data_IF_183855268653
#
_entry.id   IF_183855268653
#
_cell.length_a   1.000
_cell.length_b   1.000
_cell.length_c   1.000
_cell.angle_alpha   90.00
_cell.angle_beta   90.00
_cell.angle_gamma   90.00
#
_symmetry.space_group_name_H-M   'P 1'
#
loop_
_entity.id
_entity.type
_entity.pdbx_description
1 polymer ?
#
# COMPACT_ATOMS: atom_id res chain seq x y z
N UNK A 1 -16.70 24.17 4.38
CA UNK A 1 -16.94 22.70 4.65
C UNK A 1 -15.72 22.17 4.81
N UNK A 2 -15.96 21.53 6.21
CA UNK A 2 -14.11 21.19 6.06
C UNK A 2 -14.09 19.82 5.43
N UNK A 3 -12.80 19.47 4.73
CA UNK A 3 -12.49 18.25 4.53
C UNK A 3 -12.78 17.06 5.11
N UNK A 4 -12.63 16.95 5.94
CA UNK A 4 -13.11 16.04 7.35
C UNK A 4 -14.14 14.99 6.87
N UNK A 5 -15.54 16.27 6.25
CA UNK A 5 -16.94 15.92 5.85
C UNK A 5 -17.01 15.20 4.40
N UNK A 6 -16.09 15.58 3.63
CA UNK A 6 -15.87 14.65 2.27
C UNK A 6 -15.10 13.52 2.34
N UNK A 7 -14.20 13.03 3.34
CA UNK A 7 -14.11 11.55 3.16
C UNK A 7 -14.65 10.57 3.66
N UNK A 8 -15.73 10.01 3.10
CA UNK A 8 -16.93 9.15 3.52
C UNK A 8 -15.72 7.87 3.88
N UNK A 9 -16.31 6.94 4.80
CA UNK A 9 -15.94 5.26 5.01
C UNK A 9 -15.71 4.58 3.45
N UNK A 10 -16.29 5.20 2.45
CA UNK A 10 -16.48 4.24 1.03
C UNK A 10 -14.91 5.32 0.48
N UNK A 11 -14.66 6.18 0.60
CA UNK A 11 -13.59 6.70 0.35
C UNK A 11 -12.05 6.08 0.74
N UNK A 12 -12.18 5.45 1.71
CA UNK A 12 -10.85 4.86 2.52
C UNK A 12 -10.60 3.57 1.72
N UNK A 13 -11.84 3.44 1.00
CA UNK A 13 -11.06 1.86 0.15
C UNK A 13 -10.99 2.15 -1.29
N UNK A 14 -11.48 3.57 -1.80
CA UNK A 14 -10.67 3.97 -3.29
C UNK A 14 -9.16 3.86 -2.94
N UNK A 15 -8.51 4.66 -2.38
CA UNK A 15 -6.91 4.88 -2.61
C UNK A 15 -6.06 3.84 -1.78
N UNK A 16 -5.08 4.13 -2.35
CA UNK A 16 -4.04 3.36 -1.16
C UNK A 16 -3.38 4.50 -1.03
N UNK A 17 -2.29 4.02 0.26
CA UNK A 17 -1.13 4.83 0.91
C UNK A 17 -0.21 4.22 0.04
N UNK A 18 0.51 5.75 -0.85
CA UNK A 18 1.86 5.61 -1.72
C UNK A 18 2.79 5.72 -0.86
N UNK A 19 2.76 6.27 0.45
CA UNK A 19 3.88 6.69 1.00
C UNK A 19 4.70 5.22 2.13
N UNK A 20 4.23 3.92 1.69
CA UNK A 20 4.98 2.88 1.92
C UNK A 20 5.86 2.25 1.79
N UNK A 21 6.93 1.54 2.91
CA UNK A 21 7.94 0.95 2.29
C UNK A 21 7.44 -0.84 1.15
N UNK A 22 6.19 -1.08 1.07
CA UNK A 22 5.83 -2.07 0.40
C UNK A 22 6.06 -1.83 -0.99
N UNK A 23 5.74 -0.24 -1.40
CA UNK A 23 5.90 0.40 -2.52
C UNK A 23 7.31 0.58 -2.87
N UNK A 24 8.52 0.59 -2.21
CA UNK A 24 9.60 0.78 -2.33
C UNK A 24 9.66 2.78 -1.80
N UNK A 25 8.97 3.10 -0.95
CA UNK A 25 9.46 4.49 -0.38
C UNK A 25 9.98 5.08 0.16
N UNK A 26 11.08 5.77 0.59
CA UNK A 26 11.62 5.68 1.09
C UNK A 26 12.00 7.00 1.71
N UNK A 27 12.19 7.85 2.89
CA UNK A 27 12.55 8.83 3.47
C UNK A 27 14.35 9.44 3.17
N UNK A 28 14.45 10.14 2.48
CA UNK A 28 15.93 10.19 2.05
C UNK A 28 16.57 11.22 2.57
N UNK A 29 16.16 12.39 3.04
CA UNK A 29 17.19 13.29 3.92
C UNK A 29 15.77 14.38 4.47
N UNK A 30 16.36 14.90 5.38
CA UNK A 30 15.69 15.99 6.41
C UNK A 30 16.70 17.17 6.82
N UNK A 31 16.27 18.11 6.96
CA UNK A 31 16.56 19.29 7.50
C UNK A 31 17.27 18.68 9.41
N UNK A 32 16.25 17.99 9.77
CA UNK A 32 17.08 17.77 11.27
C UNK A 32 16.12 16.11 11.70
N UNK A 33 16.82 15.28 12.44
CA UNK A 33 15.99 13.86 13.22
C UNK A 33 16.77 13.76 14.22
N UNK A 34 17.49 14.58 15.03
CA UNK A 34 17.63 14.74 16.13
C UNK A 34 16.99 13.83 17.49
N UNK A 35 15.59 13.56 17.58
CA UNK A 35 15.20 12.89 18.22
C UNK A 35 14.29 11.74 18.02
N UNK A 36 14.49 11.61 16.77
CA UNK A 36 13.68 10.25 15.86
C UNK A 36 14.07 10.21 14.28
N UNK A 37 14.10 9.11 14.16
CA UNK A 37 14.84 8.66 12.79
C UNK A 37 13.44 9.25 11.94
N UNK A 38 13.55 9.71 10.55
CA UNK A 38 12.84 10.10 9.68
C UNK A 38 11.86 9.04 8.91
N UNK A 39 12.43 7.83 9.14
CA UNK A 39 12.24 6.42 8.47
C UNK A 39 10.72 6.06 9.02
N UNK A 40 11.25 6.25 10.61
CA UNK A 40 9.98 5.71 11.75
C UNK A 40 8.46 6.32 11.09
N UNK A 41 8.31 7.48 10.85
CA UNK A 41 7.08 8.27 10.16
C UNK A 41 6.18 7.21 8.96
N UNK A 42 6.98 6.51 8.06
CA UNK A 42 6.69 6.05 6.88
C UNK A 42 6.24 4.35 7.52
N UNK A 43 6.19 3.94 8.77
CA UNK A 43 5.59 2.94 9.11
C UNK A 43 4.44 2.77 8.83
N UNK A 44 3.66 1.43 8.37
CA UNK A 44 2.49 0.86 8.06
C UNK A 44 1.69 0.26 9.61
N UNK A 45 2.33 0.25 10.70
CA UNK A 45 1.90 -0.01 11.72
C UNK A 45 1.38 0.96 12.79
N UNK A 46 0.09 0.95 13.09
CA UNK A 46 0.07 2.54 14.10
C UNK A 46 1.29 2.54 14.95
N UNK A 47 0.95 3.63 15.36
CA UNK A 47 1.82 4.25 16.40
C UNK A 47 1.79 3.89 17.88
N UNK A 48 3.03 3.47 18.39
CA UNK A 48 2.89 2.84 19.63
C UNK A 48 4.22 3.67 20.50
N UNK A 49 3.45 3.88 21.23
CA UNK A 49 4.83 4.28 22.62
C UNK A 49 5.14 3.64 23.76
N UNK A 50 6.48 3.59 24.03
CA UNK A 50 7.44 2.48 24.98
C UNK A 50 7.85 3.49 25.57
N UNK A 51 7.02 3.28 27.27
CA UNK A 51 7.67 3.79 28.16
C UNK A 51 9.17 3.24 29.02
N UNK A 52 10.35 4.11 28.81
CA UNK A 52 11.41 3.82 29.77
C UNK A 52 11.99 3.24 28.42
N UNK A 53 12.26 3.28 27.31
CA UNK A 53 12.94 2.60 26.18
C UNK A 53 13.77 3.70 25.39
N UNK A 54 14.77 3.42 25.16
CA UNK A 54 15.77 4.62 24.67
C UNK A 54 16.95 4.11 23.40
N UNK A 55 17.24 4.97 22.77
CA UNK A 55 18.12 4.49 21.66
C UNK A 55 18.98 5.82 21.68
N UNK A 56 19.70 5.82 20.37
CA UNK A 56 20.53 6.60 20.03
C UNK A 56 19.99 7.98 19.78
N UNK A 57 18.73 8.23 19.54
CA UNK A 57 18.25 9.76 19.47
C UNK A 57 17.52 9.63 21.28
N UNK A 58 17.88 9.47 21.80
CA UNK A 58 17.00 9.57 23.44
C UNK A 58 15.78 8.24 23.62
N UNK A 59 14.82 9.43 24.37
CA UNK A 59 13.68 8.66 24.51
C UNK A 59 13.09 7.67 23.30
N UNK A 60 12.89 6.61 23.14
CA UNK A 60 12.31 5.88 21.93
C UNK A 60 11.16 6.64 21.42
N UNK A 61 10.81 7.63 20.54
CA UNK A 61 9.77 7.65 20.02
C UNK A 61 9.84 6.89 18.53
N UNK A 62 8.40 6.90 18.05
CA UNK A 62 7.99 5.74 17.13
C UNK A 62 7.17 6.95 15.79
N UNK A 63 8.14 7.93 15.24
CA UNK A 63 8.26 8.60 14.33
C UNK A 63 9.17 9.85 14.08
N UNK A 64 9.20 10.49 13.07
CA UNK A 64 10.22 12.16 12.71
C UNK A 64 9.88 12.70 13.93
N UNK A 65 10.92 13.25 14.28
CA UNK A 65 11.17 14.18 15.69
C UNK A 65 12.55 14.85 15.54
N UNK A 66 12.23 16.38 14.91
CA UNK A 66 13.24 16.96 14.93
C UNK A 66 13.67 17.98 16.14
N UNK A 67 14.45 18.48 16.74
CA UNK A 67 15.21 19.41 17.79
C UNK A 67 13.63 21.02 17.52
N UNK A 68 13.66 21.60 18.84
CA UNK A 68 13.19 22.60 18.59
C UNK A 68 14.19 23.91 17.99
N UNK A 69 13.63 24.31 17.21
CA UNK A 69 14.26 25.27 16.19
C UNK A 69 13.94 26.55 17.26
N UNK A 70 15.55 27.13 17.70
CA UNK A 70 15.59 28.64 18.12
C UNK A 70 15.96 29.64 17.05
N UNK A 71 15.96 29.57 16.03
CA UNK A 71 15.83 30.72 14.68
C UNK A 71 14.71 30.38 13.19
N UNK A 72 14.51 31.77 12.82
CA UNK A 72 13.26 31.57 11.60
C UNK A 72 13.69 30.34 11.00
N UNK A 73 12.50 29.96 10.32
CA UNK A 73 12.70 28.72 9.43
C UNK A 73 11.32 27.37 9.72
N UNK A 74 11.55 26.78 9.23
CA UNK A 74 11.03 25.38 9.42
C UNK A 74 11.55 24.11 8.86
N UNK A 75 11.39 22.84 9.47
CA UNK A 75 11.94 21.52 9.06
C UNK A 75 11.16 21.08 7.97
N UNK A 76 12.24 19.88 7.59
CA UNK A 76 11.21 19.41 6.01
C UNK A 76 12.09 18.35 6.06
N UNK A 77 11.42 17.05 5.68
CA UNK A 77 11.57 16.02 5.06
C UNK A 77 11.65 15.54 3.64
N UNK A 78 12.80 14.98 2.86
CA UNK A 78 12.24 14.81 1.26
C UNK A 78 12.01 13.12 1.47
N UNK A 79 10.95 13.16 0.68
CA UNK A 79 10.63 11.17 0.31
C UNK A 79 10.33 10.91 -1.20
N UNK A 80 11.30 10.20 -1.22
CA UNK A 80 11.26 9.74 -2.87
C UNK A 80 9.96 8.46 -2.99
N UNK A 81 8.84 8.44 -3.66
CA UNK A 81 7.92 7.74 -3.76
C UNK A 81 8.33 6.09 -4.25
N UNK A 82 7.99 5.22 -4.10
CA UNK A 82 8.64 3.66 -4.60
C UNK A 82 8.49 3.78 -6.05
N UNK A 83 7.24 4.27 -6.28
CA UNK A 83 6.14 4.28 -7.61
C UNK A 83 5.35 5.56 -7.87
N UNK A 84 5.76 6.28 -9.01
CA UNK A 84 4.80 7.62 -9.17
C UNK A 84 3.78 7.22 -9.32
N UNK A 85 3.21 8.47 -8.58
CA UNK A 85 1.82 8.09 -8.12
C UNK A 85 0.72 9.67 -8.41
N UNK A 86 -0.27 9.57 -8.45
CA UNK A 86 -1.29 10.91 -8.68
C UNK A 86 -1.58 10.37 -7.30
N UNK A 87 -1.72 12.11 -6.48
CA UNK A 87 -2.13 11.84 -5.10
C UNK A 87 -3.56 12.38 -4.85
N UNK A 88 -4.68 11.77 -3.69
CA UNK A 88 -5.83 12.52 -3.61
C UNK A 88 -6.02 13.42 -2.48
N UNK A 89 -5.07 13.31 -1.32
CA UNK A 89 -5.06 13.73 0.20
C UNK A 89 -3.51 13.11 0.98
N UNK A 90 -3.17 14.38 1.82
CA UNK A 90 -2.52 13.70 2.89
C UNK A 90 -3.46 13.23 4.16
N UNK A 91 -2.13 12.15 5.05
CA UNK A 91 -2.89 12.48 6.44
C UNK A 91 -1.50 12.17 7.01
N UNK A 92 -1.69 13.28 8.13
CA UNK A 92 -0.46 13.39 9.54
C UNK A 92 -1.14 13.20 10.85
N UNK A 93 -0.25 11.87 11.31
CA UNK A 93 -0.47 11.53 12.44
C UNK A 93 0.43 12.15 13.39
N UNK A 94 -0.18 12.81 14.52
CA UNK A 94 0.68 13.34 15.82
C UNK A 94 0.59 12.46 16.77
N UNK A 95 0.27 11.08 16.83
CA UNK A 95 0.30 10.21 18.11
C UNK A 95 1.27 10.02 19.12
N UNK A 96 0.67 10.46 20.51
CA UNK A 96 1.95 10.75 21.43
C UNK A 96 2.53 12.15 21.17
N UNK A 97 2.58 12.46 19.96
CA UNK A 97 3.31 13.70 20.54
C UNK A 97 2.60 15.03 21.12
N UNK A 98 2.35 15.33 21.88
CA UNK A 98 1.40 15.94 23.34
C UNK A 98 1.80 17.52 23.31
N UNK A 99 3.16 17.67 23.01
CA UNK A 99 3.80 18.92 23.62
C UNK A 99 4.54 19.49 22.51
N UNK A 100 5.13 18.39 21.78
CA UNK A 100 5.74 18.70 20.74
C UNK A 100 5.88 18.29 19.39
N UNK A 101 4.79 17.95 18.87
CA UNK A 101 4.12 18.15 17.52
C UNK A 101 3.88 19.28 17.22
N UNK A 102 4.60 19.73 15.55
CA UNK A 102 4.46 20.98 14.54
C UNK A 102 3.21 21.71 14.76
N UNK A 103 3.18 22.80 14.65
CA UNK A 103 1.58 23.60 14.66
C UNK A 103 0.80 23.34 13.40
N UNK A 104 1.76 23.60 12.35
CA UNK A 104 1.36 23.47 10.93
C UNK A 104 2.10 22.38 10.33
N UNK A 105 1.89 22.45 8.78
CA UNK A 105 2.34 21.65 7.71
C UNK A 105 1.87 21.62 6.40
N UNK A 106 2.64 21.70 5.58
CA UNK A 106 2.39 21.27 4.08
C UNK A 106 3.12 20.61 3.22
N UNK A 107 2.81 20.38 2.09
CA UNK A 107 3.31 19.29 1.14
C UNK A 107 3.77 19.95 -0.07
N UNK A 108 5.34 19.42 -0.33
CA UNK A 108 5.55 20.08 -1.79
C UNK A 108 5.58 18.51 -3.09
N UNK A 109 5.36 18.94 -3.61
CA UNK A 109 5.45 17.29 -4.72
C UNK A 109 6.71 18.16 -6.16
N UNK A 110 7.25 16.97 -6.61
CA UNK A 110 8.09 17.03 -7.73
C UNK A 110 8.21 16.23 -8.80
N UNK A 111 7.84 15.80 -9.99
CA UNK A 111 7.50 15.01 -10.91
C UNK A 111 8.88 14.61 -11.92
N UNK A 112 10.56 15.06 -11.07
CA UNK A 112 11.13 15.06 -11.61
C UNK A 112 11.99 13.26 -11.28
N UNK A 113 12.52 12.77 -12.46
CA UNK A 113 13.33 11.76 -12.73
C UNK A 113 14.14 11.43 -11.68
N UNK A 114 14.94 12.56 -11.39
CA UNK A 114 16.30 12.59 -10.83
C UNK A 114 15.71 13.21 -8.94
N UNK A 115 16.80 13.06 -8.14
CA UNK A 115 16.36 14.00 -7.13
C UNK A 115 16.32 15.50 -7.16
N UNK A 116 15.23 16.16 -6.72
CA UNK A 116 15.27 17.18 -6.50
C UNK A 116 16.17 17.84 -5.41
N UNK A 117 16.72 19.10 -5.89
CA UNK A 117 17.51 20.20 -5.18
C UNK A 117 17.33 20.52 -3.99
N UNK A 118 17.59 21.20 -3.42
CA UNK A 118 16.64 22.38 -2.37
C UNK A 118 15.88 23.61 -2.69
N UNK A 119 16.32 23.83 -4.02
CA UNK A 119 15.79 25.49 -4.86
C UNK A 119 14.67 24.79 -5.01
N UNK A 120 13.64 25.89 -4.84
CA UNK A 120 12.17 25.98 -4.64
C UNK A 120 11.25 25.84 -6.18
N UNK A 121 12.54 26.27 -7.26
CA UNK A 121 12.64 25.71 -8.40
C UNK A 121 11.92 24.49 -9.24
N UNK A 122 12.02 23.64 -7.95
CA UNK A 122 12.36 22.30 -8.21
C UNK A 122 11.56 21.25 -7.81
N UNK A 123 10.29 22.31 -6.71
CA UNK A 123 9.00 21.54 -6.28
C UNK A 123 8.08 22.98 -6.41
N UNK A 124 6.44 22.17 -6.26
CA UNK A 124 5.67 22.68 -6.42
C UNK A 124 4.75 22.68 -5.06
N UNK A 125 4.05 23.45 -4.82
CA UNK A 125 2.92 23.39 -3.40
C UNK A 125 2.18 22.66 -4.25
N UNK A 126 1.46 21.64 -3.55
CA UNK A 126 0.69 20.86 -3.65
C UNK A 126 -0.22 20.22 -2.76
N UNK A 127 -0.16 21.05 -1.51
CA UNK A 127 -1.58 21.00 -0.53
C UNK A 127 -1.59 22.71 -0.02
N UNK A 128 -2.26 23.20 0.86
CA UNK A 128 -2.25 24.87 1.63
C UNK A 128 -1.24 23.95 3.16
N UNK A 129 -1.12 25.05 3.31
CA UNK A 129 -0.74 24.79 4.78
C UNK A 129 -1.69 24.56 5.77
N UNK A 130 -1.55 23.42 6.89
CA UNK A 130 -2.89 22.76 7.50
C UNK A 130 -2.48 22.97 8.97
N UNK A 131 -3.42 23.12 10.02
CA UNK A 131 -2.72 23.66 11.03
C UNK A 131 -3.01 22.11 11.76
N UNK A 132 -2.01 21.85 12.57
CA UNK A 132 -1.96 20.63 13.46
C UNK A 132 -2.34 20.53 14.73
N UNK A 133 -2.69 19.37 15.54
CA UNK A 133 -2.97 19.25 16.56
C UNK A 133 -1.84 18.24 17.43
N UNK A 134 -1.96 18.22 18.24
CA UNK A 134 -1.76 16.98 19.40
C UNK A 134 -2.37 15.71 19.43
N UNK A 135 -1.76 14.57 19.14
CA UNK A 135 -1.98 13.16 19.44
C UNK A 135 -3.66 13.17 18.23
N UNK A 136 -3.35 13.43 17.39
CA UNK A 136 -4.28 13.62 16.29
C UNK A 136 -4.46 13.24 14.93
N UNK A 137 -5.10 12.78 14.45
CA UNK A 137 -4.45 12.34 12.79
C UNK A 137 -5.71 13.67 12.24
N UNK A 138 -4.76 14.50 10.97
CA UNK A 138 -5.28 15.03 10.14
C UNK A 138 -5.19 15.14 8.89
N UNK A 139 -6.05 14.93 7.96
CA UNK A 139 -6.40 14.67 6.90
C UNK A 139 -6.81 16.24 5.79
N UNK A 140 -6.00 16.52 4.78
CA UNK A 140 -5.84 17.27 4.07
C UNK A 140 -5.78 17.02 2.61
N UNK A 141 -6.26 17.99 1.54
CA UNK A 141 -6.08 17.64 0.35
C UNK A 141 -4.83 18.11 -0.85
N UNK A 142 -4.92 17.09 -1.43
CA UNK A 142 -3.69 17.51 -2.66
C UNK A 142 -4.24 18.12 -3.50
N UNK A 143 -4.12 19.91 -3.78
CA UNK A 143 -4.66 20.61 -4.53
C UNK A 143 -4.19 20.89 -6.17
N UNK A 144 -2.71 19.46 -6.21
CA UNK A 144 -2.84 19.39 -7.80
C UNK A 144 -2.75 18.17 -8.08
N UNK A 145 -2.79 18.14 -9.39
CA UNK A 145 -3.36 16.58 -9.74
C UNK A 145 -1.35 16.56 -10.85
N UNK A 146 -0.86 15.59 -10.31
CA UNK A 146 0.42 15.19 -11.29
C UNK A 146 0.54 13.76 -11.10
N UNK A 147 1.34 13.52 -11.36
CA UNK A 147 2.38 12.04 -11.31
C UNK A 147 3.58 12.58 -10.81
N UNK A 148 3.32 11.97 -9.59
CA UNK A 148 4.53 13.02 -8.33
C UNK A 148 5.91 11.80 -8.17
N UNK A 149 6.89 11.83 -7.93
CA UNK A 149 7.61 11.12 -7.94
C UNK A 149 8.32 11.29 -6.22
N UNK A 150 8.30 12.74 -6.19
CA UNK A 150 8.94 12.66 -4.53
C UNK A 150 8.14 13.83 -3.87
N UNK A 151 8.00 13.85 -2.77
CA UNK A 151 6.97 14.73 -2.08
C UNK A 151 8.20 15.45 -0.89
N UNK A 152 8.01 16.36 -0.56
CA UNK A 152 8.53 17.47 0.19
C UNK A 152 7.91 17.78 1.34
N UNK A 153 7.85 17.04 2.77
CA UNK A 153 7.12 17.22 3.98
C UNK A 153 7.35 18.52 4.90
N UNK A 154 7.16 19.41 4.78
CA UNK A 154 7.18 20.89 5.43
C UNK A 154 6.57 20.70 6.69
N UNK A 155 7.22 20.99 8.38
CA UNK A 155 6.44 21.02 9.40
C UNK A 155 7.01 22.53 9.89
N UNK A 156 6.16 23.00 10.65
CA UNK A 156 6.12 24.49 11.11
C UNK A 156 5.92 24.50 12.68
N UNK A 157 7.20 25.00 13.23
CA UNK A 157 8.32 25.48 13.04
C UNK A 157 9.12 24.65 12.58
N UNK A 158 9.13 23.48 13.61
CA UNK A 158 9.31 21.96 13.93
C UNK A 158 8.86 20.65 14.78
N UNK A 159 8.74 19.81 14.92
CA UNK A 159 8.10 19.17 16.01
C UNK A 159 8.30 17.16 15.88
N UNK A 160 7.46 16.41 15.69
CA UNK A 160 6.84 14.84 16.30
C UNK A 160 6.06 15.22 15.17
N UNK A 161 6.03 13.66 14.14
CA UNK A 161 5.20 13.26 12.91
C UNK A 161 5.24 11.97 13.49
N UNK A 162 4.34 10.90 14.18
CA UNK A 162 4.37 9.91 14.14
C UNK A 162 4.02 8.57 12.75
N UNK A 163 2.82 9.17 11.86
CA UNK A 163 3.13 9.02 10.48
C UNK A 163 2.62 10.15 9.74
N UNK A 164 3.22 9.71 8.35
CA UNK A 164 2.96 10.87 7.06
C UNK A 164 2.41 9.12 6.17
N UNK A 165 0.99 9.72 5.20
CA UNK A 165 0.35 8.95 4.92
C UNK A 165 0.28 9.67 3.29
N UNK A 166 -0.07 9.45 2.53
CA UNK A 166 -0.31 10.01 1.09
C UNK A 166 -1.00 9.09 0.21
N UNK A 167 -2.09 9.07 0.12
CA UNK A 167 -3.39 8.26 -0.67
C UNK A 167 -3.54 8.92 -2.04
N UNK A 168 -3.75 7.69 -2.58
CA UNK A 168 -3.72 7.99 -3.93
C UNK A 168 -3.81 6.56 -4.93
N UNK A 169 -3.39 6.48 -6.04
CA UNK A 169 -3.12 5.45 -7.06
C UNK A 169 -1.76 5.42 -7.54
N UNK A 170 -1.12 4.46 -7.68
CA UNK A 170 0.32 4.55 -8.16
C UNK A 170 0.03 4.82 -9.98
N UNK A 171 0.77 5.32 -10.53
CA UNK A 171 1.11 5.62 -11.77
C UNK A 171 3.12 5.10 -12.69
N UNK A 172 2.86 3.58 -12.62
CA UNK A 172 3.97 2.88 -12.49
C UNK A 172 4.65 3.40 -14.09
N UNK A 173 5.73 3.54 -14.19
CA UNK A 173 6.74 3.10 -15.42
C UNK A 173 6.74 1.77 -15.83
N UNK A 174 6.01 1.27 -16.58
CA UNK A 174 5.65 -0.12 -17.34
C UNK A 174 7.15 -0.25 -18.26
N UNK A 175 7.29 -1.52 -17.86
CA UNK A 175 8.69 -2.65 -18.71
C UNK A 175 8.49 -2.15 -20.26
N UNK A 176 9.56 -2.49 -20.71
CA UNK A 176 9.44 -2.34 -22.38
C UNK A 176 8.78 -3.76 -22.81
N UNK A 177 9.24 -4.71 -21.92
CA UNK A 177 8.59 -6.26 -22.52
C UNK A 177 7.52 -6.22 -21.60
N UNK A 178 6.23 -6.54 -22.12
CA UNK A 178 4.87 -6.32 -21.63
C UNK A 178 4.23 -7.89 -21.59
N UNK A 179 5.51 -9.07 -21.61
CA UNK A 179 4.79 -10.30 -22.14
C UNK A 179 4.71 -11.02 -20.60
N UNK A 180 4.72 -10.55 -19.54
CA UNK A 180 5.25 -11.25 -18.27
C UNK A 180 5.45 -10.40 -17.06
N UNK A 181 4.13 -9.87 -17.03
CA UNK A 181 4.47 -8.42 -15.95
C UNK A 181 3.25 -9.20 -14.89
N UNK A 182 4.14 -8.81 -13.73
CA UNK A 182 3.39 -9.05 -12.13
C UNK A 182 1.98 -8.18 -11.96
N UNK A 183 0.69 -8.22 -12.64
CA UNK A 183 -0.31 -7.48 -12.46
C UNK A 183 -1.05 -7.38 -11.41
N UNK A 184 -0.88 -8.12 -10.59
CA UNK A 184 -1.37 -8.17 -9.22
C UNK A 184 -0.55 -7.27 -8.75
N UNK A 185 0.44 -7.51 -8.38
CA UNK A 185 1.60 -6.71 -7.64
C UNK A 185 1.42 -4.81 -7.53
N UNK A 186 1.47 -4.35 -5.93
CA UNK A 186 1.25 -3.34 -6.04
C UNK A 186 1.86 -1.83 -6.66
N UNK A 187 2.83 -2.22 -7.10
CA UNK A 187 3.62 -1.24 -7.78
C UNK A 187 3.32 -1.09 -8.93
N UNK A 188 2.73 -2.23 -9.31
CA UNK A 188 1.94 -1.76 -10.90
C UNK A 188 0.15 -1.80 -10.53
N UNK A 189 -0.18 -1.26 -9.22
CA UNK A 189 -1.67 -1.10 -8.95
C UNK A 189 -2.53 -2.11 -8.71
N UNK A 190 -1.87 -3.61 -8.36
CA UNK A 190 -2.64 -4.17 -8.09
C UNK A 190 -3.38 -4.09 -6.43
N UNK A 191 -4.71 -4.07 -6.38
CA UNK A 191 -5.36 -4.02 -4.83
C UNK A 191 -6.38 -4.87 -4.36
N UNK A 192 -6.25 -4.77 -3.24
CA UNK A 192 -7.08 -6.28 -2.89
C UNK A 192 -8.58 -5.12 -2.35
N UNK A 193 -9.55 -5.83 -3.05
CA UNK A 193 -11.07 -5.00 -2.89
C UNK A 193 -11.70 -5.42 -1.87
N UNK A 194 -11.76 -7.06 -1.74
CA UNK A 194 -12.54 -7.75 -0.64
C UNK A 194 -12.18 -9.29 -0.75
N UNK A 195 -12.80 -9.94 0.82
CA UNK A 195 -12.16 -10.94 1.16
C UNK A 195 -13.12 -11.69 2.43
N UNK A 196 -13.50 -12.91 2.84
CA UNK A 196 -14.21 -13.53 3.23
C UNK A 196 -13.70 -13.43 5.04
N UNK A 197 -12.24 -13.36 5.22
CA UNK A 197 -11.97 -13.02 6.60
C UNK A 197 -10.29 -12.66 6.24
N UNK A 198 -9.97 -12.06 7.17
CA UNK A 198 -8.52 -11.52 7.27
C UNK A 198 -7.92 -11.53 8.97
N UNK A 199 -7.45 -13.01 9.85
CA UNK A 199 -7.52 -12.39 11.04
C UNK A 199 -6.24 -12.15 11.45
N UNK A 200 -5.07 -13.14 11.12
CA UNK A 200 -4.08 -12.45 11.07
C UNK A 200 -3.32 -11.88 10.04
N UNK A 201 -2.00 -11.62 10.10
CA UNK A 201 -0.95 -10.37 9.19
C UNK A 201 -1.31 -9.41 8.19
N UNK A 202 -0.74 -9.19 7.55
CA UNK A 202 -1.07 -7.55 6.90
C UNK A 202 -1.58 -8.57 5.08
N UNK A 203 -2.90 -8.41 4.82
CA UNK A 203 -3.48 -9.34 3.55
C UNK A 203 -2.96 -8.33 2.12
N UNK A 204 -2.62 -7.37 2.56
CA UNK A 204 -1.60 -6.74 1.27
C UNK A 204 -0.40 -6.93 1.00
N UNK A 205 0.23 -7.95 2.15
CA UNK A 205 1.43 -8.52 1.85
C UNK A 205 1.86 -9.57 0.77
N UNK A 206 0.55 -10.05 0.36
CA UNK A 206 0.40 -11.32 -0.15
C UNK A 206 0.83 -10.50 -1.98
N UNK A 207 0.27 -9.44 -2.22
CA UNK A 207 0.55 -8.86 -3.45
C UNK A 207 1.81 -7.62 -3.72
N UNK A 208 2.88 -7.89 -2.64
CA UNK A 208 3.58 -7.13 -2.55
C UNK A 208 5.19 -7.46 -3.18
N UNK A 209 5.85 -6.90 -3.61
CA UNK A 209 7.25 -7.27 -4.34
C UNK A 209 8.14 -7.86 -2.89
N UNK A 210 9.46 -9.06 -3.46
CA UNK A 210 9.68 -10.05 -2.94
C UNK A 210 9.10 -10.99 -2.11
N UNK A 211 10.08 -11.88 -0.83
CA UNK A 211 9.99 -13.18 -0.33
C UNK A 211 9.32 -12.75 0.79
N UNK A 212 8.44 -13.52 1.17
CA UNK A 212 7.96 -13.63 2.51
C UNK A 212 9.09 -13.82 3.48
N UNK A 213 8.82 -12.53 4.71
CA UNK A 213 10.11 -13.13 5.33
C UNK A 213 9.28 -13.99 6.59
N UNK A 214 7.81 -14.42 7.24
CA UNK A 214 7.41 -14.49 8.19
C UNK A 214 6.00 -14.69 7.99
N UNK A 215 5.48 -15.55 8.94
CA UNK A 215 3.82 -15.80 9.13
C UNK A 215 3.01 -14.97 8.74
N UNK A 216 3.74 -13.42 9.57
CA UNK A 216 3.02 -12.84 9.82
C UNK A 216 3.21 -11.27 8.43
N UNK A 217 3.39 -11.86 7.43
CA UNK A 217 3.65 -10.58 6.19
C UNK A 217 2.95 -11.98 5.22
N UNK A 218 1.80 -12.02 5.51
CA UNK A 218 1.24 -13.27 4.41
C UNK A 218 -0.59 -12.71 4.92
N UNK A 219 -1.01 -13.49 4.23
CA UNK A 219 -2.41 -13.07 4.35
C UNK A 219 -3.27 -14.66 5.11
N UNK A 220 -3.87 -14.72 6.35
CA UNK A 220 -4.19 -16.09 7.20
C UNK A 220 -5.37 -15.65 7.66
N UNK A 221 -6.57 -16.56 7.32
CA UNK A 221 -7.68 -16.79 7.90
C UNK A 221 -7.82 -17.27 9.25
N UNK A 222 -9.23 -17.18 9.83
CA UNK A 222 -9.36 -18.37 10.93
C UNK A 222 -9.41 -19.64 10.49
N UNK A 223 -9.45 -20.67 11.82
CA UNK A 223 -9.85 -21.67 11.37
C UNK A 223 -11.33 -22.13 11.08
N UNK A 224 -11.81 -22.60 10.16
CA UNK A 224 -13.06 -22.70 9.61
C UNK A 224 -13.91 -23.64 10.05
N UNK A 225 -15.07 -23.77 10.63
CA UNK A 225 -15.67 -24.59 11.69
C UNK A 225 -16.85 -24.92 11.33
N UNK A 226 -17.07 -24.49 9.99
CA UNK A 226 -18.50 -24.40 9.54
C UNK A 226 -18.72 -24.56 8.15
N UNK A 227 -18.90 -25.67 7.18
CA UNK A 227 -18.92 -25.90 5.57
C UNK A 227 -18.62 -24.70 4.82
N UNK A 228 -17.65 -24.19 3.81
CA UNK A 228 -17.28 -23.06 3.12
C UNK A 228 -15.78 -23.40 2.56
N UNK A 229 -15.62 -21.94 2.50
CA UNK A 229 -14.39 -21.76 2.16
C UNK A 229 -14.18 -20.16 2.11
N UNK A 230 -12.72 -19.94 2.16
CA UNK A 230 -12.39 -18.28 1.99
C UNK A 230 -12.12 -18.20 0.81
N UNK A 231 -11.33 -16.72 0.68
CA UNK A 231 -11.40 -16.54 -0.52
C UNK A 231 -11.24 -14.78 -0.50
N UNK A 232 -10.33 -14.37 -1.74
CA UNK A 232 -9.89 -12.58 -1.71
C UNK A 232 -9.82 -12.53 -3.32
N UNK A 233 -10.81 -11.59 -3.42
CA UNK A 233 -11.11 -10.79 -4.66
C UNK A 233 -9.58 -9.46 -4.97
N UNK A 234 -8.60 -9.38 -5.78
CA UNK A 234 -7.86 -8.81 -6.34
C UNK A 234 -7.78 -8.05 -7.78
N UNK A 235 -8.09 -6.80 -7.91
CA UNK A 235 -8.15 -5.91 -8.78
C UNK A 235 -6.66 -5.87 -9.28
N UNK A 236 -6.38 -6.40 -10.61
CA UNK A 236 -5.20 -6.28 -11.29
C UNK A 236 -4.95 -4.90 -12.09
N UNK A 237 -3.56 -4.55 -11.87
CA UNK A 237 -3.18 -3.07 -12.04
C UNK A 237 -3.24 -2.80 -13.50
N UNK A 238 -3.80 -3.35 -14.48
CA UNK A 238 -4.32 -3.42 -15.91
C UNK A 238 -4.82 -4.59 -16.32
N UNK A 239 -5.66 -4.48 -17.43
CA UNK A 239 -5.73 -5.02 -18.24
C UNK A 239 -5.43 -6.79 -19.02
N UNK A 240 -5.29 -7.94 -18.51
CA UNK A 240 -4.55 -8.70 -18.46
C UNK A 240 -4.68 -10.20 -19.27
N UNK A 241 -3.76 -10.62 -20.16
CA UNK A 241 -3.97 -11.93 -20.75
C UNK A 241 -3.22 -12.69 -19.56
N UNK A 242 -3.54 -13.71 -18.79
CA UNK A 242 -2.83 -14.38 -17.33
C UNK A 242 -2.28 -15.82 -18.41
N UNK A 243 -0.85 -15.52 -18.22
CA UNK A 243 -0.16 -16.77 -18.33
C UNK A 243 0.67 -17.72 -17.35
N UNK A 244 0.65 -16.75 -16.00
CA UNK A 244 1.36 -17.38 -14.91
C UNK A 244 0.58 -16.96 -13.99
N UNK A 245 0.38 -18.25 -12.67
CA UNK A 245 0.23 -17.71 -11.38
C UNK A 245 0.89 -18.36 -10.73
N UNK A 246 0.98 -18.01 -9.15
CA UNK A 246 2.36 -18.36 -8.54
C UNK A 246 1.29 -18.57 -6.97
N UNK A 247 1.66 -19.32 -6.18
CA UNK A 247 1.06 -19.48 -4.89
C UNK A 247 1.79 -19.60 -4.20
N UNK A 248 2.93 -19.29 -2.70
CA UNK A 248 3.39 -19.40 -2.34
C UNK A 248 2.76 -19.79 -0.42
N UNK A 249 2.65 -20.69 -0.20
CA UNK A 249 2.63 -21.18 1.23
C UNK A 249 3.85 -21.39 2.46
N UNK A 250 4.97 -20.36 1.70
CA UNK A 250 5.73 -20.36 2.73
C UNK A 250 5.96 -19.94 4.44
N UNK A 251 6.28 -20.80 5.52
CA UNK A 251 6.20 -20.33 6.40
C UNK A 251 4.27 -21.10 6.79
N UNK A 252 3.65 -21.20 6.18
CA UNK A 252 2.60 -21.93 6.30
C UNK A 252 2.38 -23.50 6.79
N UNK A 253 3.34 -23.54 7.55
CA UNK A 253 3.58 -25.49 7.97
C UNK A 253 2.49 -26.04 8.32
N UNK A 254 1.71 -25.49 9.30
CA UNK A 254 0.52 -26.30 9.76
C UNK A 254 -0.83 -25.92 9.41
N UNK A 255 -1.28 -24.71 8.78
CA UNK A 255 -2.34 -24.33 8.37
C UNK A 255 -2.51 -23.10 7.20
N UNK A 256 -1.81 -24.00 6.01
CA UNK A 256 -1.87 -23.65 4.77
C UNK A 256 -3.28 -24.14 4.08
N UNK A 257 -4.01 -23.61 3.31
CA UNK A 257 -4.97 -24.34 2.27
C UNK A 257 -4.75 -25.65 1.93
N UNK A 258 -5.74 -26.35 2.00
CA UNK A 258 -5.72 -27.93 0.84
C UNK A 258 -5.61 -27.81 -0.26
N UNK A 259 -6.23 -26.91 -0.73
CA UNK A 259 -6.59 -26.94 -2.17
C UNK A 259 -7.03 -25.28 -2.18
N UNK A 260 -6.55 -24.78 -3.70
CA UNK A 260 -7.08 -23.78 -4.60
C UNK A 260 -7.83 -23.67 -5.33
N UNK A 261 -8.45 -22.77 -6.06
CA UNK A 261 -9.04 -22.18 -7.16
C UNK A 261 -9.47 -20.91 -7.78
N UNK A 262 -9.42 -20.26 -8.69
CA UNK A 262 -9.15 -18.87 -9.47
C UNK A 262 -10.10 -18.95 -10.37
N UNK A 263 -11.27 -17.71 -10.21
CA UNK A 263 -11.98 -17.03 -10.79
C UNK A 263 -11.71 -15.90 -11.23
N UNK A 264 -12.02 -15.76 -12.53
CA UNK A 264 -11.36 -13.91 -13.07
C UNK A 264 -12.29 -13.38 -14.08
N UNK A 265 -12.89 -11.87 -13.98
CA UNK A 265 -13.29 -11.45 -15.03
C UNK A 265 -12.93 -10.20 -15.19
N UNK A 266 -13.59 -9.45 -16.90
CA UNK A 266 -13.60 -8.47 -16.95
C UNK A 266 -14.50 -7.49 -16.76
N UNK A 267 -14.17 -6.48 -15.58
CA UNK A 267 -15.21 -5.79 -15.56
C UNK A 267 -14.91 -4.32 -16.28
N UNK A 268 -15.81 -3.87 -16.75
CA UNK A 268 -16.08 -2.11 -17.42
C UNK A 268 -16.45 -1.42 -16.33
N UNK A 269 -15.80 -1.67 -14.76
CA UNK A 269 -16.54 -0.60 -13.86
C UNK A 269 -16.35 0.84 -13.83
N UNK A 270 -17.38 1.55 -14.75
CA UNK A 270 -17.48 3.03 -14.20
C UNK A 270 -17.60 2.99 -12.36
N UNK A 271 -16.56 3.98 -12.08
CA UNK A 271 -16.95 4.13 -10.35
C UNK A 271 -18.04 2.78 -9.61
N UNK A 272 -17.32 2.21 -8.10
CA UNK A 272 -18.96 2.36 -7.23
C UNK A 272 -19.27 0.81 -7.72
N UNK A 273 -18.71 -0.21 -8.67
CA UNK A 273 -19.41 -1.29 -8.78
C UNK A 273 -18.88 -1.77 -7.77
N UNK A 274 -19.74 -3.06 -6.76
CA UNK A 274 -19.61 -4.00 -6.40
C UNK A 274 -19.52 -5.22 -6.77
N UNK A 275 -18.12 -5.69 -6.89
CA UNK A 275 -17.55 -6.60 -7.78
C UNK A 275 -18.42 -8.39 -6.98
N UNK A 276 -18.39 -7.85 -5.94
CA UNK A 276 -18.50 -9.08 -4.52
C UNK A 276 -19.22 -10.44 -4.88
N UNK A 277 -20.52 -9.67 -5.14
CA UNK A 277 -21.62 -10.34 -5.05
C UNK A 277 -21.58 -10.92 -6.42
N UNK A 278 -21.10 -10.64 -7.57
CA UNK A 278 -21.01 -11.09 -8.87
C UNK A 278 -19.65 -11.81 -9.07
N UNK A 279 -18.64 -12.07 -8.64
CA UNK A 279 -17.37 -13.07 -8.28
C UNK A 279 -17.77 -14.45 -7.93
N UNK A 280 -19.43 -14.45 -7.49
CA UNK A 280 -19.63 -16.03 -7.11
C UNK A 280 -19.65 -16.54 -8.55
N UNK A 281 -20.16 -15.85 -9.50
CA UNK A 281 -20.86 -16.24 -11.40
C UNK A 281 -19.44 -16.30 -12.11
N UNK A 282 -18.27 -15.38 -11.66
CA UNK A 282 -17.11 -15.68 -12.50
C UNK A 282 -16.53 -16.82 -13.10
N UNK A 283 -16.01 -17.05 -14.54
CA UNK A 283 -15.54 -18.34 -14.78
C UNK A 283 -14.23 -18.70 -13.93
N UNK A 284 -13.84 -20.05 -14.19
CA UNK A 284 -13.16 -20.79 -13.41
C UNK A 284 -11.75 -20.66 -14.23
N UNK A 285 -10.90 -19.87 -14.10
CA UNK A 285 -9.60 -20.31 -14.82
C UNK A 285 -8.21 -20.93 -14.35
N UNK A 286 -8.67 -20.94 -13.03
CA UNK A 286 -8.21 -22.55 -12.16
C UNK A 286 -8.84 -22.91 -11.98
N UNK A 287 -8.87 -24.45 -12.14
CA UNK A 287 -9.50 -25.67 -11.41
C UNK A 287 -9.05 -26.06 -10.02
N UNK A 288 -10.03 -26.20 -9.32
CA UNK A 288 -9.47 -26.79 -8.44
C UNK A 288 -8.41 -27.55 -8.10
N UNK A 289 -7.09 -26.83 -7.34
CA UNK A 289 -5.56 -27.67 -7.19
C UNK A 289 -5.37 -27.94 -6.07
N UNK A 290 -4.70 -29.32 -6.16
CA UNK A 290 -3.99 -29.77 -4.47
C UNK A 290 -2.65 -28.44 -4.07
N UNK A 291 -2.56 -27.89 -3.06
CA UNK A 291 -1.59 -27.28 -2.61
C UNK A 291 -0.58 -27.95 -1.34
N UNK A 292 0.37 -27.58 -1.09
CA UNK A 292 1.48 -28.59 -0.28
C UNK A 292 1.69 -27.41 0.67
N UNK A 293 1.82 -27.45 2.07
CA UNK A 293 2.29 -26.10 3.33
C UNK A 293 4.04 -26.51 3.04
N UNK A 294 3.91 -24.86 3.40
CA UNK A 294 5.31 -24.55 3.03
C UNK A 294 6.18 -24.68 1.99
N UNK A 295 5.17 -24.03 0.43
CA UNK A 295 5.97 -24.49 -0.61
C UNK A 295 4.97 -23.12 -1.93
N UNK A 296 6.28 -23.29 -2.74
CA UNK A 296 5.97 -22.17 -3.70
C UNK A 296 4.86 -23.51 -4.92
N UNK A 297 3.92 -22.44 -5.74
CA UNK A 297 3.26 -23.69 -6.53
C UNK A 297 3.03 -22.71 -7.67
N UNK A 298 3.65 -22.97 -8.78
CA UNK A 298 3.75 -22.41 -9.90
C UNK A 298 2.42 -23.35 -11.13
N UNK A 299 1.58 -22.33 -11.63
CA UNK A 299 0.70 -22.97 -12.66
C UNK A 299 0.58 -22.01 -13.93
N UNK A 300 0.81 -22.40 -14.38
CA UNK A 300 1.29 -22.15 -16.05
C UNK A 300 0.30 -22.98 -17.72
N UNK A 301 0.37 -24.36 -17.33
CA UNK A 301 -0.16 -25.51 -18.21
C UNK A 301 -1.34 -25.67 -18.09
N UNK A 302 -1.85 -25.43 -16.66
CA UNK A 302 -3.48 -25.93 -16.11
C UNK A 302 -4.15 -24.65 -16.30
N UNK A 303 -3.86 -23.48 -16.56
CA UNK A 303 -4.99 -22.22 -16.76
C UNK A 303 -5.73 -23.55 -18.12
N UNK A 304 -7.23 -23.21 -17.93
CA UNK A 304 -8.01 -23.18 -18.87
C UNK A 304 -7.69 -22.22 -20.15
N UNK A 305 -7.98 -22.55 -21.31
CA UNK A 305 -7.71 -22.27 -22.62
C UNK A 305 -8.75 -20.81 -22.42
N UNK A 306 -7.90 -19.87 -21.39
CA UNK A 306 -8.70 -18.87 -20.90
C UNK A 306 -8.04 -17.35 -21.58
N UNK A 307 -8.29 -17.98 -22.99
CA UNK A 307 -7.79 -16.52 -23.96
C UNK A 307 -8.30 -14.90 -23.65
N UNK A 308 -9.13 -14.77 -22.41
CA UNK A 308 -9.75 -13.62 -21.93
C UNK A 308 -8.98 -12.67 -21.48
N UNK A 309 -9.03 -11.49 -21.40
CA UNK A 309 -8.38 -10.00 -20.95
C UNK A 309 -9.32 -10.25 -19.64
N UNK A 310 -8.54 -9.47 -18.38
CA UNK A 310 -9.60 -9.95 -17.02
C UNK A 310 -8.61 -8.56 -16.26
N UNK A 311 -9.49 -7.77 -15.46
CA UNK A 311 -9.03 -7.32 -14.45
C UNK A 311 -9.33 -7.51 -13.27
N UNK A 312 -9.98 -8.80 -12.90
CA UNK A 312 -10.53 -9.31 -11.63
C UNK A 312 -10.32 -10.50 -11.82
N UNK A 313 -9.53 -10.96 -10.07
CA UNK A 313 -9.39 -12.16 -9.84
C UNK A 313 -9.67 -12.59 -8.80
N UNK A 314 -10.55 -13.65 -8.27
CA UNK A 314 -10.89 -14.27 -7.06
C UNK A 314 -10.19 -15.72 -6.77
N UNK A 315 -9.49 -15.56 -5.65
CA UNK A 315 -8.55 -16.87 -5.08
C UNK A 315 -9.80 -17.57 -4.34
N UNK A 316 -9.70 -18.45 -4.30
CA UNK A 316 -10.56 -19.32 -3.66
C UNK A 316 -9.39 -20.39 -2.35
N UNK A 317 -9.23 -20.07 -1.38
CA UNK A 317 -8.71 -21.24 -0.65
C UNK A 317 -9.66 -22.60 0.36
N UNK A 318 -9.72 -23.83 0.29
CA UNK A 318 -10.41 -24.71 1.31
C UNK A 318 -9.68 -25.33 1.59
N UNK A 319 -10.10 -25.55 2.88
CA UNK A 319 -11.14 -25.10 3.72
C UNK A 319 -11.12 -23.40 4.03
N UNK A 320 -9.80 -23.02 4.58
CA UNK A 320 -9.26 -21.90 5.15
C UNK A 320 -7.65 -21.89 5.11
N UNK A 321 -6.85 -21.48 5.56
CA UNK A 321 -5.35 -21.25 5.87
C UNK A 321 -4.82 -19.75 5.45
N UNK A 322 -3.57 -19.83 5.55
CA UNK A 322 -2.60 -18.97 4.99
C UNK A 322 -1.88 -19.32 3.43
N UNK A 323 -1.90 -17.95 3.42
CA UNK A 323 -1.04 -17.47 1.70
C UNK A 323 0.17 -16.73 2.24
N UNK A 324 1.18 -16.76 2.07
CA UNK A 324 2.17 -15.84 1.85
C UNK A 324 2.48 -14.91 0.87
N UNK A 325 2.57 -15.25 -0.29
CA UNK A 325 2.19 -14.20 -1.75
C UNK A 325 1.41 -15.09 -2.78
N UNK A 326 0.69 -13.96 -3.60
CA UNK A 326 -0.02 -14.81 -4.68
C UNK A 326 0.01 -13.78 -5.64
N UNK A 327 0.57 -14.22 -6.84
CA UNK A 327 0.62 -13.58 -7.86
C UNK A 327 0.56 -13.67 -9.36
N UNK A 328 -0.12 -12.67 -10.11
CA UNK A 328 -0.88 -13.33 -11.87
C UNK A 328 -0.10 -12.16 -12.45
N UNK A 329 0.91 -13.20 -13.24
CA UNK A 329 1.49 -12.96 -14.90
C UNK A 329 0.91 -12.82 -15.68
N UNK A 330 1.35 -11.75 -16.63
CA UNK A 330 0.32 -12.22 -18.12
C UNK A 330 1.12 -10.94 -18.75
N UNK A 331 0.27 -11.01 -20.39
CA UNK A 331 0.26 -9.92 -21.45
C UNK A 331 -0.13 -8.89 -20.76
N UNK A 332 0.19 -8.25 -20.86
CA UNK A 332 -0.83 -6.69 -20.75
C UNK A 332 -1.07 -5.72 -21.85
N UNK A 333 -2.16 -5.04 -23.04
CA UNK A 333 -2.06 -4.38 -23.93
C UNK A 333 -1.92 -2.79 -23.74
N UNK A 334 -1.20 -1.96 -25.26
CA UNK A 334 -0.39 -1.24 -25.03
C UNK A 334 -1.82 0.25 -24.87
N UNK A 335 -3.15 -0.43 -24.99
CA UNK A 335 -4.26 1.16 -24.47
C UNK A 335 -4.74 0.97 -23.16
N UNK A 336 -3.76 1.94 -22.21
CA UNK A 336 -4.23 2.40 -21.23
C UNK A 336 -3.18 3.97 -21.02
#
# INVERSE_FOLDING_TARGET
>A
MNFENKLSLKDSNKYINVCTSNLGTKAIRCTDESFAAKERMLSETEPIFKNNVYDNYGQWMDGWETKRRRTAGFDWCIIRLGVPSCIEYFQIDTAHFTGNYPLQASVWGSTKKREPSDNEKDWEIISNITDLGPSQITNFECTKKDVWRWLRLNIYPDGGIARFKAFGYVKPDWPLNKNDIETSNLIYGGKIISFSDAHYGNINSIITKGNPVNMGDGWETRRRRSPGYDWIIIKLGTATKINKILVDTTFFKGNSPSFISLQAEKIDAKENVNVEPQAIYWPKILKKQIINPDSVHIFENNLYEFEKIVNYVKLNIYPDGGISRFRIFGKINDSN
#
